data_IF_060357821848
#
_entry.id   IF_060357821848
#
_cell.length_a   1.000
_cell.length_b   1.000
_cell.length_c   1.000
_cell.angle_alpha   90.00
_cell.angle_beta   90.00
_cell.angle_gamma   90.00
#
_symmetry.space_group_name_H-M   'P 1'
#
loop_
_entity.id
_entity.type
_entity.pdbx_description
1 polymer ?
#
# COMPACT_ATOMS: atom_id res chain seq x y z
N UNK A 1 -16.54 -47.85 4.19
CA UNK A 1 -15.45 -46.38 3.72
C UNK A 1 -15.34 -46.31 5.09
N UNK A 2 -13.85 -46.24 4.90
CA UNK A 2 -12.72 -45.82 5.43
C UNK A 2 -13.01 -44.50 5.71
N UNK A 3 -13.31 -43.48 6.26
CA UNK A 3 -12.96 -42.18 6.02
C UNK A 3 -11.43 -41.41 6.16
N UNK A 4 -10.76 -40.83 5.60
CA UNK A 4 -9.65 -40.22 5.26
C UNK A 4 -9.30 -39.17 6.76
N UNK A 5 -8.31 -39.60 7.28
CA UNK A 5 -7.55 -39.12 8.35
C UNK A 5 -7.83 -37.83 7.78
N UNK A 6 -7.79 -36.62 7.18
CA UNK A 6 -7.97 -35.35 6.31
C UNK A 6 -9.27 -35.12 6.68
N UNK A 7 -10.37 -36.12 6.73
CA UNK A 7 -12.03 -35.61 6.71
C UNK A 7 -12.16 -35.94 7.97
N UNK A 8 -11.61 -36.73 8.66
CA UNK A 8 -11.23 -37.20 10.31
C UNK A 8 -11.08 -35.46 11.21
N UNK A 9 -9.70 -35.08 10.76
CA UNK A 9 -9.52 -33.91 11.10
C UNK A 9 -10.24 -32.67 10.64
N UNK A 10 -10.71 -32.71 9.90
CA UNK A 10 -11.74 -30.91 9.66
C UNK A 10 -13.02 -31.47 10.52
N UNK A 11 -14.06 -32.76 10.60
CA UNK A 11 -14.56 -32.92 11.48
C UNK A 11 -14.01 -32.67 12.87
N UNK A 12 -13.11 -33.14 13.44
CA UNK A 12 -12.67 -32.95 14.63
C UNK A 12 -12.21 -31.44 15.01
N UNK A 13 -12.03 -30.48 14.24
CA UNK A 13 -11.86 -28.80 14.05
C UNK A 13 -12.79 -28.40 14.27
N UNK A 14 -14.13 -28.86 13.35
CA UNK A 14 -15.39 -28.22 13.57
C UNK A 14 -15.94 -28.54 15.00
N UNK A 15 -16.32 -29.96 15.11
CA UNK A 15 -16.84 -30.13 16.62
C UNK A 15 -16.35 -29.14 17.71
N UNK A 16 -15.13 -28.66 17.37
CA UNK A 16 -13.90 -27.75 18.32
C UNK A 16 -14.23 -26.14 17.85
N UNK A 17 -15.28 -25.88 17.04
CA UNK A 17 -15.00 -24.47 16.31
C UNK A 17 -14.41 -23.93 15.80
N UNK A 18 -13.20 -24.83 15.13
CA UNK A 18 -12.16 -24.46 14.09
C UNK A 18 -12.65 -24.44 12.97
N UNK A 19 -12.64 -24.05 11.98
CA UNK A 19 -12.48 -23.63 10.65
C UNK A 19 -10.84 -24.06 10.31
N UNK A 20 -11.28 -25.10 9.57
CA UNK A 20 -9.76 -25.69 8.72
C UNK A 20 -10.38 -25.76 7.64
N UNK A 21 -9.13 -26.01 6.32
CA UNK A 21 -9.31 -26.41 5.28
C UNK A 21 -8.02 -27.33 4.66
N UNK A 22 -8.02 -28.09 3.83
CA UNK A 22 -6.99 -29.10 3.29
C UNK A 22 -6.36 -28.45 2.22
N UNK A 23 -4.89 -28.00 2.22
CA UNK A 23 -3.89 -27.33 1.04
C UNK A 23 -3.55 -28.72 -0.24
N UNK A 24 -2.95 -28.14 -1.31
CA UNK A 24 -2.61 -29.11 -2.34
C UNK A 24 -1.81 -30.17 -2.05
N UNK A 25 -0.77 -30.04 -0.52
CA UNK A 25 0.03 -30.93 -0.19
C UNK A 25 -0.71 -32.19 0.73
N UNK A 26 -1.84 -31.85 1.51
CA UNK A 26 -2.60 -32.79 1.97
C UNK A 26 -2.46 -32.25 3.37
N UNK A 27 -1.63 -31.50 3.96
CA UNK A 27 -2.15 -30.32 5.46
C UNK A 27 -2.99 -30.12 5.86
N UNK A 28 -3.64 -29.79 6.82
CA UNK A 28 -4.76 -28.94 7.08
C UNK A 28 -4.05 -28.25 8.13
N UNK A 29 -4.92 -26.99 7.59
CA UNK A 29 -4.83 -24.94 7.17
C UNK A 29 -5.59 -24.49 8.54
N UNK A 30 -5.14 -23.84 9.08
CA UNK A 30 -5.99 -23.22 10.58
C UNK A 30 -5.27 -21.92 10.83
N UNK A 31 -6.47 -21.16 11.58
CA UNK A 31 -6.20 -19.93 11.59
C UNK A 31 -4.91 -20.01 12.51
N UNK A 32 -3.98 -18.65 12.32
CA UNK A 32 -2.62 -19.11 12.90
C UNK A 32 -2.75 -18.99 14.86
N UNK A 33 -3.90 -18.10 15.01
CA UNK A 33 -4.76 -17.94 16.36
C UNK A 33 -5.29 -18.83 16.82
N UNK A 34 -5.71 -19.84 16.11
CA UNK A 34 -6.29 -21.20 16.60
C UNK A 34 -5.30 -21.95 16.77
N UNK A 35 -4.44 -22.64 16.48
CA UNK A 35 -3.50 -23.56 15.95
C UNK A 35 -3.23 -24.08 17.30
N UNK A 36 -2.64 -23.25 18.30
CA UNK A 36 -2.61 -24.29 20.00
C UNK A 36 -3.96 -24.87 20.38
N UNK A 37 -5.62 -24.14 19.81
CA UNK A 37 -6.26 -24.99 19.85
C UNK A 37 -6.88 -26.26 19.32
N UNK A 38 -6.78 -26.27 18.04
CA UNK A 38 -6.58 -27.22 16.66
C UNK A 38 -5.70 -28.60 17.21
N UNK A 39 -4.23 -28.31 17.77
CA UNK A 39 -3.38 -29.33 18.11
C UNK A 39 -4.03 -30.05 19.23
N UNK A 40 -4.57 -29.52 20.29
CA UNK A 40 -5.25 -29.47 21.45
C UNK A 40 -6.24 -30.68 20.69
N UNK A 41 -7.13 -30.62 20.13
CA UNK A 41 -8.30 -31.26 19.53
C UNK A 41 -7.80 -32.22 18.65
N UNK A 42 -6.72 -32.13 17.74
CA UNK A 42 -6.54 -33.15 17.12
C UNK A 42 -5.90 -34.28 17.91
N UNK A 43 -4.77 -33.61 18.85
CA UNK A 43 -4.26 -35.09 20.05
C UNK A 43 -5.60 -35.87 21.27
N UNK A 44 -6.71 -35.13 20.92
CA UNK A 44 -7.76 -35.75 21.43
C UNK A 44 -8.68 -37.05 20.48
N UNK A 45 -8.21 -36.52 19.09
CA UNK A 45 -9.19 -36.95 18.27
C UNK A 45 -7.96 -38.58 17.48
N UNK A 46 -6.81 -38.26 17.78
CA UNK A 46 -5.91 -39.27 16.88
C UNK A 46 -4.65 -39.96 17.85
N UNK A 47 -4.59 -41.33 17.88
CA UNK A 47 -3.78 -41.49 18.78
C UNK A 47 -2.19 -40.97 18.12
N UNK A 48 -0.74 -40.68 19.34
CA UNK A 48 0.10 -40.26 19.08
C UNK A 48 0.87 -40.43 18.03
N UNK A 49 1.24 -39.94 16.75
CA UNK A 49 1.82 -40.33 15.70
C UNK A 49 0.69 -40.55 14.45
N UNK A 50 -0.22 -40.47 14.61
CA UNK A 50 -1.24 -40.11 13.52
C UNK A 50 -1.99 -39.31 13.15
N UNK A 51 -1.23 -37.90 13.80
CA UNK A 51 -2.45 -36.82 13.43
C UNK A 51 -1.81 -36.29 12.06
N UNK A 52 -2.51 -35.67 11.37
CA UNK A 52 -2.12 -34.63 9.92
C UNK A 52 -1.71 -34.00 9.97
N UNK A 53 -0.90 -33.22 8.74
CA UNK A 53 0.51 -31.87 9.53
C UNK A 53 -0.65 -31.21 9.57
N UNK A 54 -0.91 -30.21 10.80
CA UNK A 54 -1.04 -28.84 11.05
C UNK A 54 -0.34 -28.13 10.61
N UNK A 55 -0.63 -27.12 9.83
CA UNK A 55 -0.52 -25.71 9.35
C UNK A 55 -0.50 -24.57 9.75
N UNK A 56 -0.05 -23.89 10.67
CA UNK A 56 -1.06 -22.30 10.15
C UNK A 56 -1.09 -21.51 9.24
N UNK A 57 -2.11 -20.93 8.91
CA UNK A 57 -2.27 -20.03 7.87
C UNK A 57 -1.52 -18.72 8.02
N UNK A 58 -0.38 -18.64 7.03
CA UNK A 58 0.53 -17.18 6.84
C UNK A 58 -0.49 -16.34 6.98
N UNK A 59 -0.60 -15.32 7.66
CA UNK A 59 -1.22 -14.13 7.94
C UNK A 59 -0.10 -13.65 6.98
N UNK A 60 -0.36 -13.35 5.97
CA UNK A 60 0.63 -12.00 5.40
C UNK A 60 -0.02 -10.50 5.93
N UNK A 61 0.98 -10.47 7.10
CA UNK A 61 0.79 -9.22 7.89
C UNK A 61 0.71 -8.06 6.94
N UNK A 62 -0.53 -7.13 7.40
CA UNK A 62 -0.76 -5.72 6.91
C UNK A 62 0.87 -5.10 6.45
N UNK A 63 1.26 -5.41 7.57
CA UNK A 63 2.93 -4.43 7.71
C UNK A 63 4.29 -5.73 6.44
N UNK A 64 3.69 -6.60 6.50
CA UNK A 64 4.73 -7.43 5.12
C UNK A 64 3.95 -7.01 3.73
N UNK A 65 2.72 -7.09 3.56
CA UNK A 65 1.90 -6.46 2.31
C UNK A 65 2.48 -4.85 2.35
N UNK A 66 2.54 -4.38 3.32
CA UNK A 66 2.99 -2.89 3.03
C UNK A 66 5.00 -2.79 3.02
N UNK A 67 5.16 -3.58 3.15
CA UNK A 67 7.13 -3.26 3.24
C UNK A 67 7.28 -3.96 2.58
N UNK A 68 6.46 -4.99 1.24
CA UNK A 68 7.01 -5.39 0.27
C UNK A 68 6.42 -4.47 -0.76
N UNK A 69 5.19 -3.66 -0.50
CA UNK A 69 4.89 -2.51 -1.60
C UNK A 69 6.39 -1.65 -1.56
N UNK A 70 6.15 -0.76 -0.13
CA UNK A 70 7.34 0.27 0.09
C UNK A 70 8.99 -0.14 -0.43
N UNK A 71 9.24 -1.62 -0.34
CA UNK A 71 10.37 -2.53 -1.13
C UNK A 71 10.27 -2.20 -2.77
N UNK A 72 9.22 -3.04 -3.26
CA UNK A 72 8.57 -2.14 -4.86
C UNK A 72 9.26 -0.70 -5.23
N UNK A 73 8.32 0.21 -4.51
CA UNK A 73 8.23 1.75 -4.60
C UNK A 73 9.72 2.38 -4.08
N UNK A 74 10.85 1.55 -3.34
CA UNK A 74 12.19 1.65 -3.46
C UNK A 74 13.38 1.67 -4.17
N UNK A 75 13.13 0.65 -5.30
CA UNK A 75 14.11 -0.18 -5.82
C UNK A 75 14.23 0.18 -7.29
N UNK A 76 12.96 0.62 -7.62
CA UNK A 76 12.07 1.12 -8.87
C UNK A 76 12.35 2.82 -9.49
N UNK A 77 12.54 3.55 -8.04
CA UNK A 77 12.39 5.71 -8.07
C UNK A 77 13.34 5.68 -8.66
N UNK A 78 14.22 6.10 -10.17
CA UNK A 78 14.60 7.01 -10.76
C UNK A 78 15.11 8.31 -10.58
N UNK A 79 15.90 8.20 -9.32
CA UNK A 79 15.73 9.74 -8.49
C UNK A 79 16.15 10.83 -9.28
N UNK A 80 16.67 10.68 -10.60
CA UNK A 80 16.64 11.81 -11.24
C UNK A 80 16.02 11.87 -12.16
N UNK A 81 14.63 11.25 -12.53
CA UNK A 81 13.70 11.04 -13.38
C UNK A 81 12.90 12.17 -12.07
N UNK A 82 12.42 11.67 -11.27
CA UNK A 82 11.75 12.58 -9.89
C UNK A 82 12.13 13.83 -9.78
N UNK A 83 13.49 13.85 -9.33
CA UNK A 83 14.25 15.41 -9.49
C UNK A 83 13.75 15.79 -11.05
N UNK A 84 14.14 15.32 -12.01
CA UNK A 84 13.65 16.18 -13.56
C UNK A 84 12.30 16.72 -13.74
N UNK A 85 11.64 15.89 -13.27
CA UNK A 85 10.23 16.01 -13.49
C UNK A 85 9.72 17.28 -12.53
N UNK A 86 10.15 17.08 -11.39
CA UNK A 86 9.79 18.11 -10.38
C UNK A 86 10.19 19.14 -10.78
N UNK A 87 11.64 19.44 -10.67
CA UNK A 87 12.41 20.75 -11.46
C UNK A 87 11.57 21.21 -12.78
N UNK A 88 11.13 20.71 -13.22
CA UNK A 88 10.31 20.95 -14.49
C UNK A 88 8.97 21.75 -13.96
N UNK A 89 7.86 21.21 -13.29
CA UNK A 89 7.05 21.69 -12.90
C UNK A 89 7.48 22.77 -11.68
N UNK A 90 8.68 22.97 -10.83
CA UNK A 90 8.60 24.10 -9.73
C UNK A 90 9.05 25.58 -11.15
N UNK A 91 9.89 24.96 -11.83
CA UNK A 91 9.80 26.42 -12.84
C UNK A 91 8.56 26.66 -13.90
N UNK A 92 7.90 25.79 -14.34
CA UNK A 92 6.73 26.65 -15.12
C UNK A 92 5.59 26.93 -14.17
N UNK A 93 5.61 28.19 -15.17
CA UNK A 93 4.59 29.04 -14.99
C UNK A 93 3.47 29.37 -14.76
N UNK A 94 2.89 28.56 -15.33
CA UNK A 94 1.81 28.34 -16.11
C UNK A 94 0.73 27.05 -14.80
N UNK A 95 1.85 26.08 -14.99
CA UNK A 95 1.32 25.01 -13.91
C UNK A 95 1.38 25.91 -12.68
N UNK A 96 2.00 26.44 -12.53
CA UNK A 96 2.45 27.28 -10.50
C UNK A 96 1.35 28.21 -10.98
N UNK A 97 0.57 29.17 -11.71
CA UNK A 97 -0.42 29.70 -11.43
C UNK A 97 -1.58 29.07 -11.78
N UNK A 98 -2.10 27.73 -12.24
CA UNK A 98 -3.08 27.55 -12.99
C UNK A 98 -3.60 26.21 -12.38
N UNK A 99 -2.13 26.00 -11.27
CA UNK A 99 -2.93 24.34 -10.72
C UNK A 99 -1.91 24.47 -8.90
N UNK A 100 -0.63 24.90 -9.14
CA UNK A 100 -0.12 25.06 -7.73
C UNK A 100 -0.73 26.14 -6.96
N UNK A 101 -1.01 26.96 -7.12
CA UNK A 101 -1.73 28.10 -6.64
C UNK A 101 -2.99 27.55 -6.31
N UNK A 102 -4.27 27.34 -6.54
CA UNK A 102 -5.68 26.73 -6.58
C UNK A 102 -5.33 25.70 -5.20
N UNK A 103 -4.46 24.67 -5.46
CA UNK A 103 -4.08 23.18 -4.62
C UNK A 103 -3.75 23.83 -3.38
N UNK A 104 -2.63 25.06 -3.53
CA UNK A 104 -2.08 25.44 -1.86
C UNK A 104 -3.43 26.10 -1.25
N UNK A 105 -4.04 26.95 -1.76
CA UNK A 105 -5.11 27.59 -1.14
C UNK A 105 -6.81 26.86 -1.07
N UNK A 106 -6.69 25.09 -1.64
CA UNK A 106 -7.34 24.25 -1.16
C UNK A 106 -6.88 23.83 0.59
N UNK A 107 -5.85 23.71 0.14
CA UNK A 107 -5.22 22.64 1.16
C UNK A 107 -5.02 24.02 2.31
N UNK A 108 -4.94 24.92 2.46
CA UNK A 108 -4.89 25.83 3.67
C UNK A 108 -6.58 25.63 4.20
N UNK A 109 -7.20 26.13 3.46
CA UNK A 109 -8.69 26.22 3.33
C UNK A 109 -9.29 24.83 4.67
N UNK A 110 -8.40 23.83 3.99
CA UNK A 110 -9.05 22.16 4.90
C UNK A 110 -8.06 22.33 6.27
N UNK A 111 -7.14 23.29 6.21
CA UNK A 111 -6.09 23.24 7.25
C UNK A 111 -7.05 24.06 8.81
N UNK A 112 -7.41 25.42 8.13
CA UNK A 112 -7.91 26.21 8.81
C UNK A 112 -9.17 25.40 9.47
N UNK A 113 -9.59 24.74 8.62
CA UNK A 113 -11.15 24.11 9.34
C UNK A 113 -10.91 22.49 9.94
N UNK A 114 -9.59 22.13 10.41
CA UNK A 114 -8.98 20.85 10.99
C UNK A 114 -9.72 19.70 10.11
N UNK A 115 -10.08 19.95 8.46
CA UNK A 115 -10.14 18.66 8.01
C UNK A 115 -9.30 18.19 6.97
N UNK A 116 -7.98 18.65 7.21
CA UNK A 116 -7.16 18.42 6.21
C UNK A 116 -6.19 17.07 6.62
N UNK A 117 -6.33 15.89 5.35
CA UNK A 117 -6.01 14.96 5.68
C UNK A 117 -4.46 14.62 4.80
N UNK A 118 -3.51 14.52 5.34
CA UNK A 118 -2.15 14.50 4.86
C UNK A 118 -2.35 13.14 3.89
N UNK A 119 -2.38 12.20 4.83
CA UNK A 119 -2.17 10.88 4.04
C UNK A 119 -3.12 10.99 2.42
N UNK A 120 -3.74 11.82 2.36
CA UNK A 120 -4.49 11.92 1.02
C UNK A 120 -4.38 12.99 0.15
N UNK A 121 -3.53 13.89 0.66
CA UNK A 121 -3.28 15.10 -0.06
C UNK A 121 -2.01 14.77 -1.62
N UNK A 122 -1.71 14.14 -1.32
CA UNK A 122 -0.70 13.21 -2.52
C UNK A 122 -1.76 13.17 -3.78
N UNK A 123 -2.91 12.80 -3.84
CA UNK A 123 -3.93 12.50 -4.63
C UNK A 123 -4.10 13.72 -5.43
N UNK A 124 -4.17 14.85 -4.97
CA UNK A 124 -4.57 16.46 -5.73
C UNK A 124 -3.33 16.89 -6.46
N UNK A 125 -2.27 16.46 -5.67
CA UNK A 125 -0.82 17.05 -6.62
C UNK A 125 -0.49 16.02 -7.64
N UNK A 126 -0.97 14.80 -7.62
CA UNK A 126 -1.40 13.98 -8.47
C UNK A 126 -1.81 14.71 -9.77
N UNK A 127 -2.75 15.49 -9.97
CA UNK A 127 -3.33 15.75 -11.00
C UNK A 127 -2.01 17.19 -11.99
N UNK A 128 -1.26 17.56 -10.64
CA UNK A 128 -0.23 18.81 -11.23
C UNK A 128 0.74 17.92 -11.97
N UNK A 129 1.45 16.87 -11.02
CA UNK A 129 2.58 16.14 -11.79
C UNK A 129 2.16 15.69 -13.23
N UNK A 130 0.68 14.71 -13.49
CA UNK A 130 0.20 14.19 -14.89
C UNK A 130 0.52 15.35 -15.37
N UNK A 131 -0.14 16.69 -15.38
CA UNK A 131 0.10 17.33 -16.33
C UNK A 131 1.70 18.01 -16.77
N UNK A 132 2.44 18.16 -15.39
CA UNK A 132 3.89 18.14 -15.84
C UNK A 132 4.18 17.17 -16.66
N UNK A 133 4.17 16.13 -16.31
CA UNK A 133 4.58 14.93 -17.38
C UNK A 133 4.02 14.95 -18.81
N UNK A 134 3.00 15.50 -18.81
CA UNK A 134 2.60 15.77 -20.43
C UNK A 134 2.97 16.67 -21.01
N UNK A 135 3.32 17.63 -20.25
CA UNK A 135 3.87 18.79 -20.37
C UNK A 135 4.95 18.85 -21.38
N UNK A 136 6.14 18.20 -20.33
CA UNK A 136 7.63 17.72 -20.41
C UNK A 136 8.07 16.95 -21.76
N UNK A 137 6.88 16.05 -21.74
CA UNK A 137 6.72 15.07 -22.86
C UNK A 137 6.42 15.66 -24.24
N UNK A 138 5.42 16.83 -24.23
CA UNK A 138 5.16 17.94 -25.30
C UNK A 138 6.60 18.60 -25.77
N UNK A 139 7.23 19.18 -24.89
CA UNK A 139 7.94 20.07 -25.56
C UNK A 139 9.42 19.22 -25.86
N UNK A 140 9.77 18.10 -25.00
CA UNK A 140 11.23 17.38 -25.01
C UNK A 140 11.44 16.04 -25.69
N UNK A 141 9.89 15.24 -26.31
CA UNK A 141 9.46 14.03 -27.07
C UNK A 141 9.49 13.18 -25.91
N UNK A 142 9.28 12.12 -25.92
CA UNK A 142 9.04 10.82 -25.94
C UNK A 142 7.90 10.31 -25.37
N UNK A 143 7.64 9.45 -23.86
CA UNK A 143 5.97 9.09 -23.34
C UNK A 143 6.40 9.19 -21.95
N UNK A 144 5.03 9.26 -21.82
CA UNK A 144 5.15 9.73 -19.98
C UNK A 144 5.07 8.30 -19.05
N UNK A 145 4.55 7.09 -19.72
CA UNK A 145 4.81 6.11 -19.17
C UNK A 145 6.37 5.62 -18.49
N UNK A 146 7.39 6.10 -19.80
CA UNK A 146 8.60 5.57 -20.16
C UNK A 146 9.68 6.08 -19.60
N UNK A 147 9.52 7.37 -19.44
CA UNK A 147 9.76 8.31 -18.92
C UNK A 147 9.74 8.87 -17.55
N UNK A 148 8.23 8.68 -17.29
CA UNK A 148 8.24 9.17 -15.82
C UNK A 148 6.72 8.53 -15.54
N UNK A 149 7.03 6.78 -15.39
CA UNK A 149 6.54 5.94 -14.83
C UNK A 149 5.68 5.89 -13.56
N UNK A 150 4.32 5.61 -12.67
CA UNK A 150 3.88 5.96 -12.29
C UNK A 150 4.36 6.02 -10.78
N UNK A 151 5.21 5.12 -10.51
CA UNK A 151 5.81 5.07 -9.19
C UNK A 151 6.18 6.86 -9.31
N UNK A 152 7.29 6.75 -10.05
CA UNK A 152 8.15 8.25 -10.06
C UNK A 152 6.73 9.41 -9.88
N UNK A 153 5.48 8.90 -10.93
CA UNK A 153 4.86 10.62 -10.65
C UNK A 153 4.46 10.61 -9.41
N UNK A 154 4.29 9.31 -8.43
CA UNK A 154 3.40 9.07 -6.77
C UNK A 154 4.56 9.72 -6.23
N UNK A 155 5.82 9.37 -6.42
CA UNK A 155 6.72 9.93 -5.32
C UNK A 155 6.78 11.47 -5.57
N UNK A 156 6.85 12.54 -6.93
CA UNK A 156 6.67 14.00 -6.99
C UNK A 156 5.93 14.23 -6.13
N UNK A 157 4.19 13.14 -6.34
CA UNK A 157 3.12 14.08 -5.82
C UNK A 157 3.61 13.88 -4.16
N UNK A 158 4.14 12.83 -4.10
CA UNK A 158 4.56 12.94 -2.33
C UNK A 158 5.00 14.12 -1.82
N UNK A 159 6.07 14.07 -2.97
CA UNK A 159 7.43 15.45 -2.25
C UNK A 159 6.31 17.39 -2.22
N UNK A 160 5.56 16.92 -3.27
CA UNK A 160 4.78 18.05 -3.40
C UNK A 160 3.68 18.31 -2.17
N UNK A 161 3.52 17.27 -1.76
CA UNK A 161 2.46 17.20 -0.44
C UNK A 161 2.90 17.47 0.63
N UNK A 162 4.34 17.00 1.13
CA UNK A 162 4.96 17.26 1.93
C UNK A 162 5.66 18.73 2.52
N UNK A 163 6.43 19.06 1.49
CA UNK A 163 7.07 20.55 1.28
C UNK A 163 5.86 21.37 1.46
N UNK A 164 4.85 21.95 0.42
CA UNK A 164 3.81 22.70 0.70
C UNK A 164 3.34 22.32 1.88
N UNK A 165 2.45 21.34 2.40
CA UNK A 165 2.68 21.30 3.78
C UNK A 165 2.91 22.20 4.99
N UNK A 166 5.00 21.55 5.06
CA UNK A 166 5.58 22.04 5.57
C UNK A 166 6.01 23.50 5.88
N UNK A 167 5.62 24.15 4.57
CA UNK A 167 5.71 25.63 3.88
C UNK A 167 4.22 26.46 4.26
N UNK A 168 3.58 25.78 4.51
CA UNK A 168 1.99 26.24 4.88
C UNK A 168 2.10 26.58 6.41
N UNK A 169 2.67 25.03 7.10
CA UNK A 169 2.80 25.32 8.42
C UNK A 169 3.48 26.19 9.03
N UNK A 170 5.10 26.70 8.10
CA UNK A 170 6.22 27.54 8.60
C UNK A 170 5.36 28.83 8.78
N UNK A 171 4.74 29.14 8.04
CA UNK A 171 4.15 30.91 7.57
C UNK A 171 2.61 30.75 8.29
N UNK A 172 2.18 30.07 9.44
CA UNK A 172 1.46 29.91 10.23
C UNK A 172 -0.06 29.35 9.80
N UNK A 173 0.14 28.65 8.36
CA UNK A 173 -1.24 28.48 7.59
C UNK A 173 -1.94 29.60 6.85
N UNK A 174 -0.69 30.17 6.58
CA UNK A 174 -1.25 31.51 5.47
C UNK A 174 0.00 31.62 4.61
N UNK A 175 -0.07 31.39 3.38
CA UNK A 175 1.28 30.84 2.24
C UNK A 175 0.18 31.64 0.69
N UNK A 176 0.80 32.91 0.19
CA UNK A 176 0.39 33.53 -1.32
C UNK A 176 -0.73 34.43 -0.89
#
# INVERSE_FOLDING_TARGET
>A
ITESNELQAIMALDDAGIKAEINRKGEVVVKKKDLKKAKKALEKSFKKGGQPKLVGEEVESAYDKVKAIRNRLNESSDEHAETELKLYIDNDRDLYRQQIVPIIKNVQRRMKKGTYDHIKAPKLWMYLVDNGAKKYVKEFGGNVKDMFPKDVRQSVAVQFANEYKAEIEIQGGDML
#
